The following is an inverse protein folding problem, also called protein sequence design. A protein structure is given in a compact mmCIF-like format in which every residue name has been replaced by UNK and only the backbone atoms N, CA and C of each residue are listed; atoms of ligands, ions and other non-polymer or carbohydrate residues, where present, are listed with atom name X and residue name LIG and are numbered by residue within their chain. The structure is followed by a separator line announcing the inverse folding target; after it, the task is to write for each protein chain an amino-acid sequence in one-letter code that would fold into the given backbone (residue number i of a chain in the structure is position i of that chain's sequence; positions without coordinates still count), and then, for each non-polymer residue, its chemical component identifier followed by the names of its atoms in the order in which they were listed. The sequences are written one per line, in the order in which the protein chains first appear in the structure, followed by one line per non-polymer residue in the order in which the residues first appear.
data_IF_875756228216
#
_entry.id   IF_875756228216
#
_cell.length_a   1.000
_cell.length_b   1.000
_cell.length_c   1.000
_cell.angle_alpha   90.00
_cell.angle_beta   90.00
_cell.angle_gamma   90.00
#
_symmetry.space_group_name_H-M   'P 1'
#
loop_
_entity.id
_entity.type
_entity.pdbx_description
1 polymer ?
#
# COMPACT_ATOMS: atom_id res chain seq x y z
N UNK A 1 14.62 6.20 1.85
CA UNK A 1 13.68 7.48 1.95
C UNK A 1 12.22 6.66 1.58
N UNK A 2 11.43 7.37 1.98
CA UNK A 2 10.54 7.16 2.45
C UNK A 2 9.06 7.95 1.93
N UNK A 3 8.08 7.82 1.56
CA UNK A 3 6.46 8.64 1.21
C UNK A 3 5.45 8.47 1.34
N UNK A 4 5.03 9.24 2.43
CA UNK A 4 3.52 8.58 3.06
C UNK A 4 2.28 10.02 2.41
N UNK A 5 1.07 9.01 1.48
CA UNK A 5 0.08 9.52 0.90
C UNK A 5 -1.23 8.73 1.50
N UNK A 6 -2.20 9.89 1.64
CA UNK A 6 -3.86 9.53 2.41
C UNK A 6 -4.40 8.91 1.20
N UNK A 7 -4.85 7.82 1.46
CA UNK A 7 -5.78 7.85 0.08
C UNK A 7 -7.19 7.42 0.68
N UNK A 8 -8.70 8.04 0.42
CA UNK A 8 -9.76 7.64 1.40
C UNK A 8 -9.18 6.95 3.06
N UNK A 9 -9.37 6.37 3.72
CA UNK A 9 -9.32 5.94 5.24
C UNK A 9 -8.02 5.22 5.04
N UNK A 10 -7.41 5.13 3.94
CA UNK A 10 -5.92 4.44 4.12
C UNK A 10 -4.42 5.20 3.90
N UNK A 11 -3.70 5.07 4.54
CA UNK A 11 -2.32 5.52 4.63
C UNK A 11 -1.31 4.63 3.43
N UNK A 12 -0.90 5.20 2.26
CA UNK A 12 -0.30 4.38 1.45
C UNK A 12 1.85 4.97 1.64
N UNK A 13 2.36 4.40 2.38
CA UNK A 13 3.84 4.38 2.38
C UNK A 13 4.39 3.87 1.53
N UNK A 14 5.35 4.09 0.48
CA UNK A 14 6.37 3.95 -0.33
C UNK A 14 7.53 3.97 0.03
N UNK A 15 8.54 3.10 0.29
CA UNK A 15 9.71 3.08 0.65
C UNK A 15 10.78 2.46 -0.79
N UNK A 16 11.77 3.10 -0.55
CA UNK A 16 12.86 2.70 -1.48
C UNK A 16 13.73 1.82 -1.33
N UNK A 17 14.02 0.95 -1.63
CA UNK A 17 15.08 0.10 -1.45
C UNK A 17 15.45 -0.85 -2.33
N UNK A 18 16.83 -0.26 -2.73
CA UNK A 18 18.01 -0.92 -3.70
C UNK A 18 17.47 -0.72 -4.87
N UNK A 19 16.91 1.28 -5.38
CA UNK A 19 16.44 1.37 -6.68
C UNK A 19 14.63 1.04 -6.99
N UNK A 20 14.35 -0.32 -5.86
CA UNK A 20 12.89 -0.50 -6.06
C UNK A 20 12.04 -0.04 -5.23
N UNK A 21 10.83 0.35 -5.28
CA UNK A 21 9.63 1.06 -4.45
C UNK A 21 8.56 0.10 -3.88
N UNK A 22 8.79 -0.17 -2.85
CA UNK A 22 7.75 -1.29 -2.12
C UNK A 22 6.78 -0.33 -1.82
N UNK A 23 4.99 -0.51 -2.11
CA UNK A 23 4.03 0.13 -1.34
C UNK A 23 3.97 -0.85 -0.31
N UNK A 24 3.49 0.22 0.89
CA UNK A 24 2.37 -0.28 2.07
C UNK A 24 1.24 0.17 2.34
N UNK A 25 0.53 -0.28 2.82
CA UNK A 25 -0.94 0.33 3.07
C UNK A 25 -1.49 0.01 4.50
N UNK A 26 -1.80 0.80 4.99
CA UNK A 26 -2.52 1.03 6.58
C UNK A 26 -3.64 1.24 6.45
N UNK A 27 -4.70 1.02 7.24
CA UNK A 27 -5.91 1.16 7.39
C UNK A 27 -6.06 2.12 8.40
N UNK A 28 -6.47 3.20 8.56
CA UNK A 28 -6.51 4.24 9.49
C UNK A 28 -7.49 4.00 10.54
N UNK A 29 -6.99 3.50 12.17
CA UNK A 29 -7.73 3.36 13.09
C UNK A 29 -8.44 2.02 12.87
N UNK A 30 -7.73 1.22 12.39
CA UNK A 30 -8.43 -0.55 12.24
C UNK A 30 -7.43 -1.39 11.13
N UNK A 31 -7.77 -2.61 11.21
CA UNK A 31 -6.47 -3.61 10.27
C UNK A 31 -7.28 -3.85 8.76
N UNK A 32 -6.41 -4.50 8.05
CA UNK A 32 -6.63 -4.57 6.41
C UNK A 32 -7.34 -5.79 6.25
N UNK A 33 -8.39 -6.51 5.90
CA UNK A 33 -8.23 -7.86 5.45
C UNK A 33 -8.14 -7.91 4.11
N UNK A 34 -7.17 -9.21 3.54
CA UNK A 34 -6.48 -9.19 2.15
C UNK A 34 -6.81 -10.71 2.34
N UNK A 35 -7.35 -11.28 1.26
CA UNK A 35 -7.65 -12.74 1.25
C UNK A 35 -7.75 -13.56 1.86
N UNK A 36 -8.77 -13.34 2.93
CA UNK A 36 -9.10 -14.22 4.26
C UNK A 36 -8.48 -13.67 5.88
N UNK A 37 -7.50 -13.31 5.71
CA UNK A 37 -6.49 -12.33 6.52
C UNK A 37 -6.36 -10.97 6.78
N UNK A 38 -6.14 -11.05 8.08
CA UNK A 38 -6.45 -9.78 8.88
C UNK A 38 -4.49 -9.17 9.37
N UNK A 39 -4.31 -8.14 9.14
CA UNK A 39 -3.38 -7.46 9.36
C UNK A 39 -3.09 -6.19 9.36
N UNK A 40 -2.27 -5.80 9.96
CA UNK A 40 -1.52 -4.36 10.62
C UNK A 40 -1.15 -3.70 8.86
N UNK A 41 -0.83 -4.12 8.25
CA UNK A 41 -0.04 -3.76 7.05
C UNK A 41 -0.04 -4.61 5.65
N UNK A 42 -0.85 -3.80 4.71
CA UNK A 42 -0.48 -5.04 3.50
C UNK A 42 0.34 -4.32 2.15
N UNK A 43 1.21 -5.38 1.97
CA UNK A 43 2.39 -5.18 1.17
C UNK A 43 2.16 -5.42 -0.35
N UNK A 44 3.09 -4.84 -1.31
CA UNK A 44 2.97 -5.33 -2.41
C UNK A 44 3.88 -5.51 -3.17
N UNK A 45 3.92 -6.13 -4.19
CA UNK A 45 5.96 -6.33 -4.67
C UNK A 45 6.48 -5.03 -5.09
N UNK A 46 7.72 -5.25 -4.96
CA UNK A 46 8.47 -4.31 -5.46
C UNK A 46 8.22 -3.42 -6.60
N UNK A 47 8.21 -2.00 -7.16
CA UNK A 47 8.07 -1.60 -8.42
C UNK A 47 9.06 -0.63 -8.80
N UNK A 48 9.24 -0.21 -10.28
CA UNK A 48 10.25 0.56 -10.98
C UNK A 48 10.08 1.83 -10.33
N UNK A 49 9.14 2.53 -9.80
CA UNK A 49 8.86 3.94 -10.18
C UNK A 49 8.17 4.17 -8.50
N UNK A 50 8.11 5.76 -7.74
CA UNK A 50 7.33 5.85 -6.46
C UNK A 50 5.60 5.77 -7.51
N UNK A 51 5.65 6.39 -8.34
CA UNK A 51 4.46 6.48 -8.82
C UNK A 51 3.50 5.06 -9.35
N UNK A 52 4.07 3.90 -9.96
CA UNK A 52 3.58 3.09 -10.22
C UNK A 52 3.65 2.60 -8.30
N UNK A 53 4.27 2.62 -7.58
CA UNK A 53 4.14 2.09 -6.19
C UNK A 53 2.41 2.35 -5.54
N UNK A 54 2.30 4.10 -5.95
CA UNK A 54 0.98 4.22 -5.12
C UNK A 54 0.20 3.78 -6.20
N UNK A 55 0.04 3.71 -7.69
CA UNK A 55 -0.85 3.12 -8.11
C UNK A 55 -1.43 1.77 -7.76
N UNK A 56 -0.43 1.13 -7.82
CA UNK A 56 -0.76 -0.29 -7.32
C UNK A 56 -1.39 -0.18 -6.04
N UNK A 57 -1.05 0.35 -4.95
CA UNK A 57 -1.82 0.66 -3.78
C UNK A 57 -2.77 0.97 -4.32
N UNK A 58 -3.24 2.19 -4.56
CA UNK A 58 -5.05 2.58 -4.99
C UNK A 58 -5.65 1.76 -5.84
N UNK A 59 -5.29 1.46 -6.74
CA UNK A 59 -5.53 0.07 -7.29
C UNK A 59 -6.43 -0.83 -6.73
N UNK A 60 -5.38 -1.66 -5.54
CA UNK A 60 -5.93 -2.62 -4.90
C UNK A 60 -6.78 -2.13 -3.96
N UNK A 61 -6.92 -0.29 -3.35
CA UNK A 61 -7.98 -0.60 -2.49
C UNK A 61 -9.38 -0.17 -3.12
N UNK A 62 -9.51 0.71 -4.66
CA UNK A 62 -10.34 0.56 -5.58
C UNK A 62 -11.21 -0.80 -5.86
N UNK A 63 -10.36 -1.51 -5.85
CA UNK A 63 -10.65 -3.30 -6.44
C UNK A 63 -11.01 -4.16 -5.51
N UNK A 64 -11.21 -3.90 -4.33
CA UNK A 64 -11.47 -4.26 -2.63
C UNK A 64 -10.96 -5.47 -2.45
N UNK A 65 -9.22 -5.48 -2.98
CA UNK A 65 -8.69 -6.32 -2.91
C UNK A 65 -7.98 -6.76 -1.46
N UNK A 66 -8.28 -4.77 -0.80
CA UNK A 66 -7.90 -5.11 0.74
C UNK A 66 -8.77 -4.02 1.39
N UNK A 67 -9.63 -4.32 2.53
CA UNK A 67 -10.36 -3.61 3.07
C UNK A 67 -10.19 -3.58 4.52
#
# INVERSE_FOLDING_TARGET
MSATTTYLEYTITVTEEGGRFIPRVRREGGLIEHDGNVSEVWSAASCNSPERAVLVAKTAIDTDRIR
#
